data_IF_514244141921
#
_entry.id   IF_514244141921
#
_cell.length_a   1.000
_cell.length_b   1.000
_cell.length_c   1.000
_cell.angle_alpha   90.00
_cell.angle_beta   90.00
_cell.angle_gamma   90.00
#
_symmetry.space_group_name_H-M   'P 1'
#
loop_
_entity.id
_entity.type
_entity.pdbx_description
1 polymer ?
#
# COMPACT_ATOMS: atom_id res chain seq x y z
N UNK A 1 -0.13 -4.92 -6.86
CA UNK A 1 1.11 -4.84 -6.23
C UNK A 1 1.24 -5.68 -5.27
N UNK A 2 1.65 -5.14 -3.90
CA UNK A 2 1.95 -6.09 -3.04
C UNK A 2 1.50 -7.85 -3.17
N UNK A 3 0.04 -7.53 -3.37
CA UNK A 3 -0.58 -8.74 -3.34
C UNK A 3 -0.33 -9.67 -4.62
N UNK A 4 -0.33 -9.05 -6.34
CA UNK A 4 -0.03 -9.86 -6.78
C UNK A 4 1.41 -10.43 -6.92
N UNK A 5 1.92 -9.98 -6.33
CA UNK A 5 3.53 -10.30 -5.98
C UNK A 5 3.46 -11.62 -5.11
N UNK A 6 2.88 -11.09 -4.24
CA UNK A 6 2.71 -12.36 -2.93
C UNK A 6 1.77 -13.49 -3.73
N UNK A 7 0.83 -13.22 -4.33
CA UNK A 7 0.10 -14.86 -4.87
C UNK A 7 0.64 -15.41 -6.33
N UNK A 8 1.37 -14.71 -6.79
CA UNK A 8 2.12 -15.30 -8.03
C UNK A 8 3.66 -16.16 -7.88
N UNK A 9 4.24 -15.18 -6.89
CA UNK A 9 5.72 -16.14 -6.35
C UNK A 9 5.91 -16.93 -5.45
N UNK A 10 4.72 -16.73 -4.51
CA UNK A 10 4.36 -17.42 -3.07
C UNK A 10 3.33 -18.14 -2.94
N UNK A 11 2.99 -18.98 -3.52
CA UNK A 11 2.13 -20.23 -3.16
C UNK A 11 1.98 -20.64 -2.58
N UNK A 12 0.99 -20.47 -1.74
CA UNK A 12 1.28 -22.18 -0.75
C UNK A 12 2.03 -21.74 0.78
N UNK A 13 2.25 -20.68 0.93
CA UNK A 13 3.31 -20.08 1.72
C UNK A 13 2.94 -18.80 2.88
N UNK A 14 2.91 -18.95 3.86
CA UNK A 14 2.48 -18.25 5.15
C UNK A 14 3.39 -16.77 5.20
N UNK A 15 2.39 -15.67 5.16
CA UNK A 15 3.00 -14.47 5.48
C UNK A 15 2.37 -13.79 6.62
N UNK A 16 2.52 -13.11 7.20
CA UNK A 16 2.46 -12.08 8.57
C UNK A 16 2.52 -10.61 7.97
N UNK A 17 1.17 -9.94 7.72
CA UNK A 17 1.54 -8.42 7.38
C UNK A 17 0.58 -7.88 8.41
N UNK A 18 0.92 -6.77 8.96
CA UNK A 18 0.60 -5.86 9.93
C UNK A 18 0.24 -4.87 9.16
N UNK A 19 -0.49 -3.89 9.75
CA UNK A 19 -0.67 -2.26 9.33
C UNK A 19 -1.58 -1.35 10.20
N UNK A 20 -0.98 -0.32 9.79
CA UNK A 20 -1.41 0.58 10.72
C UNK A 20 -1.25 2.34 10.48
N UNK A 21 -1.21 2.49 11.58
CA UNK A 21 -0.96 4.40 11.32
C UNK A 21 -0.17 5.21 12.02
N UNK A 22 0.88 6.10 11.75
CA UNK A 22 1.69 6.91 12.43
C UNK A 22 1.60 8.36 12.46
N UNK A 23 1.61 8.85 13.84
CA UNK A 23 1.68 10.58 13.78
C UNK A 23 -0.41 10.69 13.96
N UNK A 24 -0.10 12.19 13.48
CA UNK A 24 -1.09 12.84 13.71
C UNK A 24 -0.99 14.30 12.68
N UNK A 25 -1.86 14.31 11.55
CA UNK A 25 -1.34 15.76 11.04
C UNK A 25 -2.44 16.58 10.99
N UNK A 26 -4.15 15.53 11.70
CA UNK A 26 -4.84 16.88 11.67
C UNK A 26 -6.16 16.40 12.65
N UNK A 27 -7.14 17.08 12.68
CA UNK A 27 -8.22 16.30 13.65
C UNK A 27 -9.60 16.43 12.64
N UNK A 28 -10.35 15.54 12.33
CA UNK A 28 -11.34 15.39 11.50
C UNK A 28 -12.66 15.76 12.80
N UNK A 29 -12.93 17.07 12.69
CA UNK A 29 -14.31 17.64 13.60
C UNK A 29 -15.57 16.75 13.33
N UNK A 30 -15.99 15.56 13.64
CA UNK A 30 -17.15 15.17 13.57
C UNK A 30 -18.32 15.94 14.16
N UNK A 31 -19.69 16.11 14.06
CA UNK A 31 -20.13 16.64 14.87
C UNK A 31 -21.08 15.70 16.32
N UNK A 32 -20.11 14.63 16.17
CA UNK A 32 -20.11 13.58 17.44
C UNK A 32 -18.72 13.25 17.72
N UNK A 33 -17.80 12.90 17.15
CA UNK A 33 -16.38 12.89 17.76
C UNK A 33 -15.19 13.58 16.64
N UNK A 34 -14.77 13.75 17.66
CA UNK A 34 -12.96 14.31 16.93
C UNK A 34 -12.15 12.86 16.40
N UNK A 35 -12.09 12.47 15.42
CA UNK A 35 -10.87 11.31 14.83
C UNK A 35 -9.65 12.15 14.35
N UNK A 36 -8.80 11.46 14.79
CA UNK A 36 -7.36 11.24 14.39
C UNK A 36 -7.17 11.11 12.89
N UNK A 37 -7.18 12.23 11.83
CA UNK A 37 -6.18 11.99 10.84
C UNK A 37 -4.55 11.92 10.96
N UNK A 38 -4.42 10.40 10.61
CA UNK A 38 -2.64 10.00 10.64
C UNK A 38 -1.76 11.00 9.88
N UNK A 39 -0.85 11.00 10.16
CA UNK A 39 0.28 11.38 9.22
C UNK A 39 0.82 10.49 8.84
N UNK A 40 0.91 9.23 9.03
CA UNK A 40 1.45 8.29 8.42
C UNK A 40 0.54 6.83 7.79
N UNK A 41 0.97 5.99 7.36
CA UNK A 41 0.44 4.89 7.04
C UNK A 41 1.54 4.10 6.21
N UNK A 42 1.06 2.80 7.44
CA UNK A 42 2.62 1.80 6.80
C UNK A 42 1.66 0.51 6.90
N UNK A 43 2.45 -0.49 6.14
CA UNK A 43 2.36 -1.99 6.21
C UNK A 43 3.52 -2.66 6.21
N UNK A 44 3.20 -3.72 6.81
CA UNK A 44 5.18 -4.25 7.34
C UNK A 44 4.44 -6.23 7.16
N UNK A 45 5.31 -6.56 6.23
CA UNK A 45 5.01 -7.89 6.49
C UNK A 45 6.19 -8.77 6.79
N UNK A 46 6.04 -9.69 6.90
CA UNK A 46 7.25 -10.73 7.40
C UNK A 46 6.56 -12.16 6.53
N UNK A 47 7.96 -12.94 6.26
CA UNK A 47 7.86 -14.13 5.94
C UNK A 47 9.27 -14.95 6.58
N UNK A 48 8.38 -16.30 7.06
CA UNK A 48 9.58 -16.87 7.71
C UNK A 48 8.82 -18.96 7.13
N UNK A 49 9.98 -19.56 6.98
CA UNK A 49 9.98 -20.72 6.57
C UNK A 49 10.65 -22.04 7.29
N UNK A 50 10.89 -21.47 8.33
CA UNK A 50 12.14 -21.81 9.41
C UNK A 50 13.83 -21.87 8.55
N UNK A 51 14.28 -21.75 7.89
CA UNK A 51 15.15 -21.89 7.15
C UNK A 51 15.62 -20.81 6.54
N UNK A 52 14.38 -19.46 5.80
CA UNK A 52 14.96 -18.07 5.15
C UNK A 52 13.60 -17.34 6.00
N UNK A 53 14.34 -16.37 5.92
CA UNK A 53 13.55 -15.08 6.62
C UNK A 53 13.57 -13.96 5.76
N UNK A 54 12.64 -12.81 5.27
CA UNK A 54 12.32 -11.57 4.91
C UNK A 54 11.33 -10.55 5.70
N UNK A 55 11.77 -9.64 5.63
CA UNK A 55 10.54 -8.64 6.20
C UNK A 55 10.83 -7.28 5.81
N UNK A 56 10.08 -6.73 5.24
CA UNK A 56 10.16 -5.58 4.57
C UNK A 56 8.75 -4.80 4.99
N UNK A 57 8.80 -3.13 5.01
CA UNK A 57 7.66 -2.66 5.53
C UNK A 57 7.68 -1.12 4.48
N UNK A 58 6.51 -0.75 4.15
CA UNK A 58 6.42 0.56 3.76
C UNK A 58 5.69 1.59 4.51
N UNK A 59 5.69 2.66 4.37
CA UNK A 59 4.89 3.98 5.03
C UNK A 59 4.97 5.04 4.02
N UNK A 60 3.87 5.50 4.17
CA UNK A 60 3.72 6.90 3.17
C UNK A 60 3.07 8.00 3.70
N UNK A 61 3.41 8.96 3.53
CA UNK A 61 2.63 10.38 4.21
C UNK A 61 1.30 10.22 3.97
N UNK A 62 0.12 10.85 4.44
CA UNK A 62 -0.41 11.37 4.56
C UNK A 62 -0.90 12.87 3.76
N UNK A 63 -0.88 12.93 2.19
CA UNK A 63 -0.92 13.96 1.68
C UNK A 63 -2.43 14.24 1.10
N UNK A 64 -3.12 15.05 1.41
CA UNK A 64 -4.47 15.08 0.78
C UNK A 64 -4.28 16.23 -0.30
N UNK A 65 -3.68 15.91 -1.36
CA UNK A 65 -3.53 16.84 -2.56
C UNK A 65 -4.17 16.05 -3.61
N UNK A 66 -5.12 16.99 -4.45
CA UNK A 66 -5.51 16.68 -5.80
C UNK A 66 -4.75 16.32 -6.91
N UNK A 67 -3.58 16.97 -6.35
CA UNK A 67 -1.94 16.63 -7.32
C UNK A 67 -1.43 15.36 -7.22
N UNK A 68 -1.85 14.68 -5.53
CA UNK A 68 -0.24 13.55 -5.50
C UNK A 68 -1.06 12.50 -5.18
N UNK A 69 -2.26 12.18 -5.98
CA UNK A 69 -2.87 10.81 -6.38
C UNK A 69 -2.11 10.11 -7.05
N UNK A 70 -1.40 11.10 -8.14
CA UNK A 70 -0.53 9.90 -8.73
C UNK A 70 1.22 10.52 -8.43
N UNK A 71 1.34 11.37 -7.22
CA UNK A 71 2.76 11.20 -7.24
C UNK A 71 3.11 9.79 -5.65
N UNK A 72 3.76 9.33 -6.07
CA UNK A 72 4.41 8.30 -5.34
C UNK A 72 5.45 9.05 -3.81
N UNK A 73 5.35 9.92 -4.12
CA UNK A 73 6.26 11.15 -3.44
C UNK A 73 5.80 10.62 -1.80
N UNK A 74 7.12 10.24 -1.22
CA UNK A 74 6.99 9.94 -0.07
C UNK A 74 6.64 8.34 0.54
N UNK A 75 6.58 7.76 -0.46
CA UNK A 75 6.16 6.03 0.17
C UNK A 75 8.20 5.38 0.27
N UNK A 76 8.27 5.41 1.82
CA UNK A 76 9.64 4.89 1.92
C UNK A 76 9.94 3.51 1.85
N UNK A 77 10.52 2.22 1.46
CA UNK A 77 10.53 0.92 1.24
C UNK A 77 11.53 0.71 2.05
N UNK A 78 11.39 0.31 3.66
CA UNK A 78 12.71 -0.41 4.40
C UNK A 78 12.29 -1.54 5.02
N UNK A 79 13.25 -2.09 6.31
CA UNK A 79 13.40 -3.16 7.05
C UNK A 79 12.31 -2.81 8.05
N UNK A 80 11.74 -4.19 8.57
CA UNK A 80 11.11 -4.07 9.92
C UNK A 80 11.19 -3.32 10.88
N UNK A 81 12.93 -3.63 11.47
CA UNK A 81 13.63 -2.68 12.00
C UNK A 81 13.66 -1.22 11.94
N UNK A 82 13.82 -1.07 10.73
CA UNK A 82 14.05 0.52 10.54
C UNK A 82 12.47 1.01 11.05
N UNK A 83 11.54 0.46 10.49
CA UNK A 83 10.33 1.01 10.79
C UNK A 83 9.77 1.41 12.39
N UNK A 84 9.74 0.19 12.99
CA UNK A 84 10.07 -0.07 14.51
C UNK A 84 10.96 0.76 15.53
N UNK A 85 12.30 1.48 14.89
CA UNK A 85 12.86 2.19 15.54
C UNK A 85 12.98 3.35 15.06
N UNK A 86 12.21 4.05 13.73
CA UNK A 86 12.07 5.45 13.50
C UNK A 86 10.59 5.80 13.75
N UNK A 87 9.65 4.70 14.00
CA UNK A 87 8.37 4.95 14.01
C UNK A 87 7.35 4.87 15.23
N UNK A 88 7.72 3.68 14.96
CA UNK A 88 6.78 2.58 16.09
C UNK A 88 7.50 2.33 17.63
N UNK A 89 7.98 2.82 18.23
CA UNK A 89 8.88 2.72 19.75
C UNK A 89 9.43 1.20 20.24
N UNK A 90 8.65 0.38 19.18
CA UNK A 90 8.85 -1.18 19.98
C UNK A 90 9.54 -2.20 18.36
N UNK A 91 9.59 -2.95 18.89
CA UNK A 91 9.43 -4.11 17.25
C UNK A 91 7.86 -4.67 17.53
N UNK A 92 7.57 -5.08 16.03
CA UNK A 92 6.29 -4.95 15.54
C UNK A 92 6.06 -6.85 15.66
N UNK A 93 6.95 -7.37 15.18
CA UNK A 93 7.33 -8.60 14.69
C UNK A 93 8.74 -8.82 15.62
N UNK A 94 8.54 -10.76 15.73
CA UNK A 94 10.18 -11.42 16.56
C UNK A 94 11.29 -10.94 16.26
N UNK A 95 12.15 -11.79 16.88
CA UNK A 95 13.51 -11.45 16.41
C UNK A 95 14.00 -12.13 14.73
N UNK A 96 12.91 -12.81 14.48
CA UNK A 96 13.51 -13.63 13.30
C UNK A 96 13.45 -12.56 12.40
N UNK A 97 11.62 -11.92 12.06
CA UNK A 97 11.83 -11.10 10.91
C UNK A 97 12.28 -9.78 11.57
N UNK A 98 12.33 -9.17 12.41
CA UNK A 98 13.10 -8.05 13.16
C UNK A 98 14.80 -7.80 12.24
N UNK A 99 15.44 -9.31 12.38
CA UNK A 99 16.19 -9.32 12.15
C UNK A 99 16.55 -9.54 10.70
N UNK A 100 16.05 -10.02 10.27
CA UNK A 100 15.83 -10.01 8.72
C UNK A 100 16.24 -9.22 7.69
N UNK A 101 16.75 -9.57 6.41
CA UNK A 101 16.79 -8.61 5.36
C UNK A 101 15.29 -8.40 4.35
N UNK A 102 15.19 -7.65 3.98
CA UNK A 102 14.82 -7.26 2.68
C UNK A 102 14.41 -8.35 1.82
N UNK A 103 14.99 -9.35 1.50
CA UNK A 103 14.94 -10.42 1.01
C UNK A 103 14.77 -9.59 -0.88
N UNK A 104 13.57 -10.25 -1.73
CA UNK A 104 13.30 -9.73 -3.31
C UNK A 104 13.57 -7.90 -2.72
N UNK A 105 12.64 -7.40 -1.80
CA UNK A 105 12.18 -6.17 -1.38
C UNK A 105 13.50 -5.02 -1.35
N UNK A 106 14.94 -5.67 -1.99
CA UNK A 106 15.66 -4.96 -1.43
C UNK A 106 16.00 -4.54 -3.15
N UNK A 107 15.57 -5.14 -4.22
CA UNK A 107 15.72 -4.48 -5.29
C UNK A 107 14.95 -3.56 -5.31
N UNK A 108 13.66 -3.37 -5.20
CA UNK A 108 12.37 -2.87 -5.20
C UNK A 108 13.18 -1.69 -4.38
N UNK A 109 13.26 -1.02 -3.12
CA UNK A 109 14.23 -0.30 -2.76
C UNK A 109 14.77 0.71 -3.47
N UNK A 110 16.33 -0.14 -4.06
CA UNK A 110 17.51 0.80 -4.62
C UNK A 110 16.67 0.95 -6.00
N UNK A 111 15.79 0.32 -6.69
CA UNK A 111 15.48 0.91 -8.06
C UNK A 111 14.09 1.65 -7.66
N UNK A 112 13.67 2.14 -6.65
CA UNK A 112 12.31 2.79 -6.12
C UNK A 112 11.70 3.39 -7.81
N UNK A 113 12.29 4.77 -8.13
CA UNK A 113 12.27 5.17 -9.03
C UNK A 113 12.07 4.50 -10.57
N UNK A 114 11.88 3.46 -11.01
CA UNK A 114 12.16 2.41 -12.07
C UNK A 114 10.45 1.43 -11.74
N UNK A 115 10.20 1.16 -10.51
CA UNK A 115 9.76 0.39 -10.24
C UNK A 115 8.17 1.82 -9.71
N UNK A 116 8.44 2.93 -9.69
CA UNK A 116 7.31 3.47 -9.53
C UNK A 116 7.13 3.84 -11.08
N UNK A 117 7.57 3.76 -12.06
CA UNK A 117 7.17 3.60 -13.34
C UNK A 117 6.48 2.67 -14.07
N UNK A 118 6.90 1.34 -13.13
CA UNK A 118 5.95 0.08 -13.85
C UNK A 118 4.97 -0.06 -12.80
N UNK A 119 4.78 0.40 -11.45
CA UNK A 119 3.61 0.22 -10.84
C UNK A 119 2.63 1.18 -10.73
N UNK A 120 2.91 2.63 -11.17
CA UNK A 120 1.70 3.46 -11.81
C UNK A 120 0.71 3.08 -12.52
N UNK A 121 -0.46 2.41 -11.78
CA UNK A 121 -1.49 2.42 -12.20
C UNK A 121 -2.06 3.16 -13.63
N UNK A 122 -1.45 3.06 -14.53
CA UNK A 122 -2.42 3.76 -15.68
C UNK A 122 -3.95 3.67 -14.99
N UNK A 123 -4.13 4.77 -14.35
CA UNK A 123 -5.92 4.71 -14.33
C UNK A 123 -6.19 5.09 -15.79
N UNK A 124 -6.86 4.99 -16.37
CA UNK A 124 -7.43 5.61 -17.67
C UNK A 124 -7.53 6.83 -17.60
N UNK A 125 -7.21 7.86 -17.92
CA UNK A 125 -7.26 9.17 -18.06
C UNK A 125 -9.09 9.11 -18.23
N UNK A 126 -9.96 9.74 -17.37
CA UNK A 126 -11.11 10.20 -17.90
C UNK A 126 -11.60 11.63 -19.22
N UNK A 127 -10.26 11.09 -20.38
CA UNK A 127 -10.30 11.92 -21.53
C UNK A 127 -10.28 10.68 -22.50
N UNK A 128 -11.36 10.37 -22.76
CA UNK A 128 -11.61 9.84 -24.24
C UNK A 128 -12.25 8.45 -23.49
N UNK A 129 -13.87 8.86 -23.27
CA UNK A 129 -14.92 8.12 -23.50
C UNK A 129 -16.48 9.28 -23.77
N UNK A 130 -16.79 9.32 -24.88
CA UNK A 130 -17.67 10.33 -25.04
C UNK A 130 -18.90 9.96 -24.17
N UNK A 131 -19.17 10.99 -22.92
CA UNK A 131 -20.46 10.89 -22.06
C UNK A 131 -21.59 10.91 -22.71
N UNK A 132 -21.85 9.69 -23.25
CA UNK A 132 -23.63 9.21 -23.40
C UNK A 132 -24.15 9.08 -21.87
N UNK A 133 -24.21 10.27 -21.03
CA UNK A 133 -24.57 9.70 -19.48
C UNK A 133 -26.08 9.33 -19.92
N UNK A 134 -26.28 8.13 -19.98
CA UNK A 134 -27.96 7.67 -19.92
C UNK A 134 -28.43 7.96 -18.24
N UNK A 135 -28.64 8.54 -17.74
CA UNK A 135 -29.51 8.92 -16.59
C UNK A 135 -30.94 8.00 -16.55
N UNK A 136 -30.84 6.65 -15.67
CA UNK A 136 -32.00 6.64 -15.62
C UNK A 136 -32.68 7.07 -14.10
N UNK A 137 -34.17 7.51 -13.59
CA UNK A 137 -34.61 7.80 -13.05
C UNK A 137 -34.67 8.22 -11.56
N UNK A 138 -33.59 7.09 -10.63
CA UNK A 138 -33.47 7.10 -9.31
C UNK A 138 -32.07 6.88 -8.71
N UNK A 139 -31.48 8.42 -9.58
CA UNK A 139 -30.02 9.12 -9.42
C UNK A 139 -29.50 8.84 -8.29
N UNK A 140 -29.01 7.25 -8.37
CA UNK A 140 -27.85 6.39 -7.71
C UNK A 140 -26.79 6.01 -8.53
N UNK A 141 -25.66 6.28 -8.58
CA UNK A 141 -24.55 5.89 -9.16
C UNK A 141 -24.54 4.89 -8.47
N UNK A 142 -24.27 3.41 -9.65
CA UNK A 142 -23.79 1.94 -9.35
C UNK A 142 -22.54 2.03 -9.94
N UNK A 143 -21.43 1.60 -9.45
CA UNK A 143 -20.15 0.84 -10.23
C UNK A 143 -21.03 -0.54 -10.46
N UNK A 144 -20.60 -1.00 -12.22
CA UNK A 144 -20.48 -1.80 -12.64
C UNK A 144 -19.27 -2.37 -12.76
N UNK A 145 -18.98 -3.71 -12.54
CA UNK A 145 -17.59 -4.28 -12.64
C UNK A 145 -17.50 -4.39 -14.30
N UNK A 146 -16.71 -4.21 -15.06
CA UNK A 146 -16.31 -4.36 -16.10
C UNK A 146 -15.74 -6.41 -16.26
N UNK A 147 -16.74 -6.90 -16.63
CA UNK A 147 -16.21 -8.83 -16.77
C UNK A 147 -14.52 -8.83 -17.46
N UNK A 148 -13.69 -8.90 -16.92
CA UNK A 148 -12.76 -9.33 -17.78
C UNK A 148 -12.77 -10.34 -18.68
N UNK A 149 -12.92 -10.84 -19.93
CA UNK A 149 -12.87 -11.35 -20.93
C UNK A 149 -11.72 -13.10 -20.54
N UNK A 150 -12.00 -14.37 -20.96
CA UNK A 150 -11.32 -15.48 -19.64
C UNK A 150 -9.79 -15.27 -21.13
N UNK A 151 -8.79 -15.38 -20.10
CA UNK A 151 -7.30 -15.28 -21.07
C UNK A 151 -7.51 -17.11 -21.49
N UNK A 152 -7.24 -16.89 -22.89
CA UNK A 152 -6.85 -18.32 -23.82
C UNK A 152 -5.37 -18.53 -23.23
#
# INVERSE_FOLDING_TARGET
MAREFMMAEHPGKDHYIMSGTHGTLDWMHGKMHEVRVPEYYWKAQCYDDGKSAWAWAIIIKNTNAHESADESSGIEVMTVAELSSRYLGGPIFDSVCQNASLGPWKEVRENWSDWQSKLVCHFPSHEEEDDSVETNDDGKLRFIPRAHPPQL
#
